data_IF_003966815580
#
_entry.id   IF_003966815580
#
_cell.length_a   1.000
_cell.length_b   1.000
_cell.length_c   1.000
_cell.angle_alpha   90.00
_cell.angle_beta   90.00
_cell.angle_gamma   90.00
#
_symmetry.space_group_name_H-M   'P 1'
#
loop_
_entity.id
_entity.type
_entity.pdbx_description
1 polymer ?
#
# COMPACT_ATOMS: atom_id res chain seq x y z
N UNK A 1 11.71 7.52 3.80
CA UNK A 1 11.92 7.22 2.22
C UNK A 1 11.85 8.72 1.95
N UNK A 2 13.05 8.84 0.94
CA UNK A 2 13.32 9.89 0.42
C UNK A 2 13.02 10.27 -1.24
N UNK A 3 12.01 10.90 -1.47
CA UNK A 3 11.91 10.50 -3.61
C UNK A 3 12.02 11.92 -4.09
N UNK A 4 13.44 11.11 -4.58
CA UNK A 4 14.45 12.19 -5.06
C UNK A 4 15.18 11.45 -6.80
N UNK A 5 13.93 10.40 -7.14
CA UNK A 5 14.65 10.24 -8.53
C UNK A 5 15.68 8.77 -8.32
N UNK A 6 15.96 8.25 -9.61
CA UNK A 6 16.62 6.90 -9.46
C UNK A 6 18.05 7.70 -9.73
N UNK A 7 18.73 8.38 -10.18
CA UNK A 7 19.65 9.14 -10.21
C UNK A 7 20.43 9.76 -8.80
N UNK A 8 19.78 10.53 -8.11
CA UNK A 8 19.69 10.99 -6.83
C UNK A 8 20.11 10.36 -5.99
N UNK A 9 19.14 8.93 -6.15
CA UNK A 9 19.28 7.41 -5.36
C UNK A 9 20.36 7.10 -5.35
N UNK A 10 20.93 6.76 -6.61
CA UNK A 10 22.06 6.20 -6.63
C UNK A 10 23.72 6.91 -6.31
N UNK A 11 23.28 8.28 -6.85
CA UNK A 11 24.43 9.47 -5.82
C UNK A 11 24.34 8.90 -4.36
N UNK A 12 23.19 9.07 -3.68
CA UNK A 12 23.14 8.73 -2.15
C UNK A 12 23.94 7.82 -2.15
N UNK A 13 23.37 6.44 -2.53
CA UNK A 13 23.68 5.20 -2.14
C UNK A 13 25.85 4.99 -2.79
N UNK A 14 25.88 4.97 -3.98
CA UNK A 14 26.74 4.81 -4.64
C UNK A 14 27.93 5.88 -4.47
N UNK A 15 28.06 7.10 -3.95
CA UNK A 15 28.88 8.10 -3.76
C UNK A 15 28.96 8.64 -2.32
N UNK A 16 27.91 8.94 -1.98
CA UNK A 16 27.79 9.62 -0.60
C UNK A 16 27.62 8.38 0.84
N UNK A 17 27.62 7.23 0.44
CA UNK A 17 26.91 6.52 1.41
C UNK A 17 26.37 6.20 1.84
N UNK A 18 25.31 7.37 2.19
CA UNK A 18 24.33 7.88 2.79
C UNK A 18 23.07 6.94 3.28
N UNK A 19 22.50 6.23 2.50
CA UNK A 19 21.44 4.84 2.44
C UNK A 19 22.31 3.58 2.33
N UNK A 20 21.24 2.72 2.79
CA UNK A 20 21.15 1.30 3.21
C UNK A 20 20.42 0.66 1.91
N UNK A 21 19.23 1.32 1.34
CA UNK A 21 18.17 0.47 0.09
C UNK A 21 19.01 2.10 -0.75
N UNK A 22 18.46 1.56 -2.39
CA UNK A 22 18.48 2.57 -3.00
C UNK A 22 17.36 2.08 -4.08
N UNK A 23 16.01 2.98 -4.02
CA UNK A 23 15.04 2.24 -5.01
C UNK A 23 15.20 2.95 -6.40
N UNK A 24 14.66 2.45 -7.18
CA UNK A 24 14.68 2.86 -8.68
C UNK A 24 14.12 1.66 -9.66
N UNK A 25 13.68 2.95 -10.93
CA UNK A 25 12.67 2.52 -11.70
C UNK A 25 13.72 2.42 -13.26
N UNK A 26 14.72 2.24 -12.70
CA UNK A 26 15.82 1.69 -14.27
C UNK A 26 16.79 1.18 -13.91
N UNK A 27 17.69 0.28 -14.70
CA UNK A 27 18.65 -0.38 -14.32
C UNK A 27 19.73 0.35 -14.05
N UNK A 28 20.85 -0.13 -13.06
CA UNK A 28 21.41 0.76 -12.34
C UNK A 28 22.69 0.67 -13.47
N UNK A 29 23.41 2.05 -13.67
CA UNK A 29 24.35 2.01 -15.13
C UNK A 29 25.94 2.09 -14.73
N UNK A 30 26.38 1.45 -15.74
CA UNK A 30 28.23 1.40 -15.41
C UNK A 30 28.74 1.94 -14.70
N UNK A 31 28.42 3.47 -14.69
CA UNK A 31 29.53 4.39 -14.05
C UNK A 31 28.80 4.53 -12.72
N UNK A 32 27.35 4.12 -12.11
CA UNK A 32 27.26 4.06 -10.97
C UNK A 32 27.72 2.70 -10.19
N UNK A 33 27.55 1.66 -10.67
CA UNK A 33 28.69 0.60 -10.56
C UNK A 33 29.66 0.26 -9.89
N UNK A 34 30.72 1.50 -11.18
CA UNK A 34 31.73 2.34 -10.64
C UNK A 34 32.00 2.79 -9.64
N UNK A 35 31.17 4.07 -8.61
CA UNK A 35 30.62 4.63 -8.47
C UNK A 35 30.72 4.27 -7.02
N UNK A 36 29.68 2.85 -6.67
CA UNK A 36 29.67 2.37 -5.53
C UNK A 36 31.07 1.38 -5.39
N UNK A 37 31.04 0.86 -6.26
CA UNK A 37 32.70 0.30 -5.94
C UNK A 37 33.84 1.00 -5.34
N UNK A 38 34.25 2.41 -5.49
CA UNK A 38 34.62 3.66 -5.29
C UNK A 38 34.43 3.81 -3.80
N UNK A 39 33.60 3.23 -2.99
CA UNK A 39 33.05 3.38 -2.05
C UNK A 39 33.45 1.92 -1.17
N UNK A 40 33.45 1.19 -1.60
CA UNK A 40 33.30 -0.36 -1.16
C UNK A 40 31.96 -1.47 -1.28
N UNK A 41 31.09 -0.42 -2.00
CA UNK A 41 29.72 -1.37 -2.30
C UNK A 41 29.83 -2.26 -3.56
N UNK A 42 29.11 -3.52 -3.46
CA UNK A 42 28.56 -4.28 -4.74
C UNK A 42 27.20 -4.35 -4.35
N UNK A 43 26.93 -3.16 -5.27
CA UNK A 43 25.11 -2.83 -5.80
C UNK A 43 24.53 -4.61 -6.03
N UNK A 44 23.81 -5.08 -5.31
CA UNK A 44 23.13 -6.42 -5.36
C UNK A 44 21.38 -5.89 -5.90
N UNK A 45 20.81 -6.14 -7.08
CA UNK A 45 19.55 -5.97 -7.87
C UNK A 45 18.96 -6.38 -7.81
N UNK A 46 17.56 -6.33 -6.94
CA UNK A 46 16.43 -7.20 -6.99
C UNK A 46 15.18 -6.43 -7.45
N UNK A 47 14.93 -7.07 -8.55
CA UNK A 47 13.42 -6.59 -9.53
C UNK A 47 12.28 -7.01 -8.66
N UNK A 48 11.39 -5.69 -8.34
CA UNK A 48 10.30 -6.21 -7.49
C UNK A 48 8.84 -6.29 -8.31
N UNK A 49 9.07 -5.09 -9.46
CA UNK A 49 7.46 -5.28 -10.71
C UNK A 49 7.76 -4.17 -11.52
N UNK A 50 7.30 -3.85 -12.39
CA UNK A 50 7.05 -3.26 -13.64
C UNK A 50 5.60 -2.12 -13.26
N UNK A 51 6.11 -0.62 -13.39
CA UNK A 51 4.83 0.50 -13.98
C UNK A 51 4.81 0.54 -14.91
N UNK A 52 3.95 1.10 -15.31
CA UNK A 52 3.24 1.08 -16.51
C UNK A 52 2.26 2.66 -16.78
N UNK A 53 2.46 3.27 -18.15
CA UNK A 53 1.64 4.41 -18.27
C UNK A 53 0.86 3.66 -19.29
N UNK A 54 -0.50 4.18 -19.35
CA UNK A 54 -1.55 4.42 -20.21
C UNK A 54 -1.96 5.37 -20.70
N UNK A 55 -1.79 5.21 -22.17
CA UNK A 55 -1.92 6.48 -23.04
C UNK A 55 -3.35 6.24 -23.97
N UNK A 56 -4.41 6.78 -23.21
CA UNK A 56 -5.98 6.99 -23.78
C UNK A 56 -6.18 7.99 -24.50
N UNK A 57 -7.33 7.64 -25.20
CA UNK A 57 -8.30 8.16 -25.86
C UNK A 57 -10.04 7.83 -25.71
N UNK A 58 -10.84 9.09 -26.13
CA UNK A 58 -12.24 8.25 -26.17
C UNK A 58 -12.71 7.23 -26.69
N UNK A 59 -13.47 6.48 -26.12
CA UNK A 59 -14.19 5.45 -26.68
C UNK A 59 -14.21 5.62 -28.70
N UNK A 60 -15.42 6.81 -29.19
CA UNK A 60 -15.64 7.39 -30.25
C UNK A 60 -14.22 7.97 -30.78
N UNK A 61 -12.72 7.66 -30.70
CA UNK A 61 -11.79 8.16 -31.24
C UNK A 61 -11.47 6.79 -32.35
N UNK A 62 -11.80 6.51 -33.33
CA UNK A 62 -11.38 5.83 -34.75
C UNK A 62 -10.32 5.48 -35.23
N UNK A 63 -9.66 6.95 -34.90
CA UNK A 63 -8.40 7.36 -35.92
C UNK A 63 -7.07 7.03 -35.76
N UNK A 64 -7.22 7.45 -34.00
CA UNK A 64 -5.33 7.03 -33.74
C UNK A 64 -5.89 5.70 -32.80
N UNK A 65 -5.06 4.48 -32.98
CA UNK A 65 -4.72 3.28 -32.03
C UNK A 65 -3.78 2.73 -31.84
N UNK A 66 -2.94 3.30 -32.32
CA UNK A 66 -0.96 3.14 -32.20
C UNK A 66 -0.23 4.27 -32.48
N UNK A 67 0.85 4.93 -31.43
CA UNK A 67 1.37 5.92 -31.95
C UNK A 67 3.09 5.46 -31.43
N UNK A 68 3.70 5.88 -32.49
CA UNK A 68 5.59 5.99 -31.85
C UNK A 68 5.59 7.04 -30.95
N UNK A 69 6.65 6.99 -29.99
CA UNK A 69 7.25 8.00 -28.95
C UNK A 69 7.27 9.21 -29.72
N UNK A 70 7.61 9.14 -31.19
CA UNK A 70 7.82 11.02 -31.76
C UNK A 70 6.51 11.18 -32.20
N UNK A 71 5.63 10.38 -32.69
CA UNK A 71 4.08 10.85 -32.74
C UNK A 71 3.07 10.96 -31.72
N UNK A 72 3.60 10.38 -30.68
CA UNK A 72 3.20 10.73 -29.16
C UNK A 72 3.87 12.16 -28.64
N UNK A 73 4.67 12.77 -28.98
CA UNK A 73 5.21 13.82 -28.13
C UNK A 73 4.26 15.04 -29.74
N UNK A 74 4.44 14.80 -31.01
CA UNK A 74 3.37 15.53 -31.81
C UNK A 74 1.87 15.48 -31.32
N UNK A 75 1.42 14.58 -31.06
CA UNK A 75 -0.01 14.57 -30.40
C UNK A 75 -0.36 14.97 -29.10
N UNK A 76 1.01 15.41 -28.34
CA UNK A 76 1.00 15.83 -27.46
C UNK A 76 0.93 17.72 -27.10
N UNK A 77 1.45 17.90 -28.69
CA UNK A 77 2.64 19.64 -28.43
C UNK A 77 1.39 20.16 -30.01
N UNK A 78 0.46 19.21 -30.47
CA UNK A 78 0.13 20.15 -31.84
C UNK A 78 -1.47 20.86 -31.50
N UNK A 79 -1.91 21.77 -32.49
CA UNK A 79 -2.90 21.75 -32.05
C UNK A 79 -4.29 20.99 -32.62
N UNK A 80 -4.31 20.74 -33.62
CA UNK A 80 -5.54 20.02 -34.04
C UNK A 80 -4.57 18.37 -34.52
N UNK A 81 -5.50 17.53 -34.57
CA UNK A 81 -5.01 16.19 -34.72
C UNK A 81 -4.64 15.88 -36.32
N UNK A 82 -5.44 16.41 -37.29
CA UNK A 82 -4.76 16.76 -38.21
C UNK A 82 -3.23 17.82 -38.64
N UNK A 83 -2.95 18.29 -37.83
CA UNK A 83 -1.59 18.93 -37.54
C UNK A 83 -0.60 17.51 -37.54
N UNK A 84 -0.41 16.15 -36.88
CA UNK A 84 0.23 15.43 -36.85
C UNK A 84 0.15 14.59 -37.84
N UNK A 85 -1.72 14.30 -38.08
CA UNK A 85 -1.44 13.05 -39.69
C UNK A 85 -2.44 14.32 -40.56
N UNK A 86 -2.08 13.98 -41.54
CA UNK A 86 -3.46 14.94 -42.23
C UNK A 86 -4.53 14.03 -42.54
N UNK A 87 -4.28 12.58 -41.96
CA UNK A 87 -5.75 11.75 -42.52
C UNK A 87 -6.76 12.24 -41.30
N UNK A 88 -6.13 12.65 -39.89
CA UNK A 88 -6.73 12.94 -39.15
C UNK A 88 -7.88 13.81 -38.94
N UNK A 89 -9.14 14.14 -38.37
CA UNK A 89 -9.93 15.64 -38.25
C UNK A 89 -9.22 16.76 -37.95
N UNK A 90 -9.56 17.38 -38.54
CA UNK A 90 -9.09 18.72 -38.62
C UNK A 90 -9.71 19.57 -37.18
N UNK A 91 -9.63 18.60 -36.29
CA UNK A 91 -10.43 19.48 -34.97
C UNK A 91 -9.31 19.49 -33.83
N UNK A 92 -9.30 20.29 -32.92
CA UNK A 92 -8.35 20.74 -31.83
C UNK A 92 -8.99 19.15 -30.66
N UNK A 93 -7.03 19.37 -30.43
CA UNK A 93 -6.88 18.17 -29.56
C UNK A 93 -7.32 18.58 -28.38
N UNK A 94 -7.63 17.71 -27.22
CA UNK A 94 -8.04 18.50 -25.78
C UNK A 94 -7.11 17.22 -24.95
N UNK A 95 -6.06 17.80 -24.29
CA UNK A 95 -5.35 16.75 -23.36
C UNK A 95 -5.49 16.83 -22.23
N UNK A 96 -5.91 16.01 -21.30
CA UNK A 96 -5.89 15.78 -19.96
C UNK A 96 -4.20 15.03 -19.29
N UNK A 97 -4.06 15.10 -19.07
CA UNK A 97 -2.43 14.73 -18.15
C UNK A 97 -2.36 15.37 -16.48
N UNK A 98 -2.04 14.39 -16.11
CA UNK A 98 -1.71 14.46 -14.23
C UNK A 98 -0.69 16.10 -14.45
N UNK A 99 -1.22 16.38 -13.12
CA UNK A 99 -0.45 17.45 -12.33
C UNK A 99 1.30 17.41 -12.47
N UNK A 100 2.11 18.25 -12.49
CA UNK A 100 3.23 18.42 -12.17
C UNK A 100 3.74 18.31 -11.70
N UNK A 101 3.13 17.80 -10.21
CA UNK A 101 3.98 17.11 -9.07
C UNK A 101 3.67 15.46 -9.31
N UNK A 102 2.85 14.61 -9.88
CA UNK A 102 2.74 13.98 -10.31
C UNK A 102 3.68 12.72 -10.66
N UNK A 103 4.12 11.84 -10.03
CA UNK A 103 5.32 11.02 -10.81
C UNK A 103 4.82 10.12 -11.97
N UNK A 104 3.73 10.10 -12.66
CA UNK A 104 3.51 10.08 -13.25
C UNK A 104 3.43 10.88 -14.80
N UNK A 105 3.73 12.22 -14.43
CA UNK A 105 4.17 13.27 -15.50
C UNK A 105 5.20 13.07 -15.79
N UNK A 106 6.45 12.94 -14.25
CA UNK A 106 7.69 12.88 -14.97
C UNK A 106 8.11 11.85 -15.45
N UNK A 107 7.83 11.25 -15.41
CA UNK A 107 7.84 10.07 -16.71
C UNK A 107 7.96 9.99 -18.03
N UNK A 108 6.59 10.53 -18.14
CA UNK A 108 5.87 10.82 -19.67
C UNK A 108 6.64 11.63 -20.24
N UNK A 109 7.37 13.22 -19.15
CA UNK A 109 8.27 13.66 -19.64
C UNK A 109 9.35 13.54 -19.95
N UNK A 110 9.84 12.19 -18.84
CA UNK A 110 11.17 11.63 -19.67
C UNK A 110 11.08 10.81 -20.26
N UNK A 111 10.17 10.11 -20.65
CA UNK A 111 10.09 9.05 -21.74
C UNK A 111 9.95 9.78 -23.19
N UNK A 112 9.13 10.78 -22.89
CA UNK A 112 8.29 11.04 -24.32
C UNK A 112 8.91 12.78 -25.07
N UNK A 113 9.62 13.44 -23.82
CA UNK A 113 9.77 14.81 -24.03
C UNK A 113 11.44 14.65 -23.65
N UNK A 114 12.17 13.44 -23.03
CA UNK A 114 13.32 13.64 -22.86
C UNK A 114 14.23 14.40 -21.54
N UNK A 115 12.85 14.68 -20.87
CA UNK A 115 13.56 15.51 -19.52
C UNK A 115 12.57 16.64 -19.70
N UNK A 116 12.27 17.10 -21.08
CA UNK A 116 11.75 18.47 -20.81
C UNK A 116 10.36 18.94 -21.17
N UNK A 117 9.90 19.68 -19.52
CA UNK A 117 8.05 19.24 -19.51
C UNK A 117 7.69 20.65 -19.98
N UNK A 118 8.62 21.90 -21.01
CA UNK A 118 7.68 23.05 -21.58
C UNK A 118 7.07 22.96 -22.66
N UNK A 119 7.69 21.87 -23.82
CA UNK A 119 6.55 21.51 -24.78
C UNK A 119 4.94 21.12 -24.82
N UNK A 120 5.34 20.23 -23.55
CA UNK A 120 3.71 19.64 -23.10
C UNK A 120 3.28 20.74 -22.15
N UNK A 121 3.77 21.13 -21.35
CA UNK A 121 3.00 22.16 -20.80
C UNK A 121 2.89 23.25 -21.44
N UNK A 122 3.45 24.05 -22.57
CA UNK A 122 2.53 24.66 -23.39
C UNK A 122 1.58 24.65 -24.54
N UNK A 123 0.80 23.14 -24.26
CA UNK A 123 0.53 22.81 -25.38
C UNK A 123 -0.95 23.49 -25.50
N UNK A 124 -1.81 23.61 -26.16
CA UNK A 124 -3.10 24.64 -26.32
C UNK A 124 -4.29 23.36 -25.60
N UNK A 125 -4.77 23.89 -24.78
CA UNK A 125 -5.67 22.54 -24.42
C UNK A 125 -6.03 21.92 -23.44
N UNK A 126 -4.43 22.01 -22.81
CA UNK A 126 -3.80 21.06 -21.65
C UNK A 126 -4.76 21.59 -20.65
N UNK A 127 -5.22 19.94 -20.18
CA UNK A 127 -6.04 20.53 -18.43
C UNK A 127 -5.35 19.48 -17.78
N UNK A 128 -4.64 19.70 -16.62
CA UNK A 128 -3.86 19.21 -15.14
C UNK A 128 -4.81 18.83 -14.67
N UNK A 129 -4.90 17.50 -13.53
CA UNK A 129 -5.34 17.60 -12.95
C UNK A 129 -4.30 16.40 -11.66
N UNK A 130 -4.44 16.30 -10.52
CA UNK A 130 -3.97 15.59 -9.57
C UNK A 130 -4.73 14.59 -9.29
N UNK A 131 -6.12 14.02 -9.75
CA UNK A 131 -6.85 13.57 -9.66
C UNK A 131 -7.31 12.53 -10.95
N UNK A 132 -6.93 11.32 -11.17
CA UNK A 132 -7.18 10.46 -12.34
C UNK A 132 -8.43 10.49 -12.77
N UNK A 133 -9.56 10.55 -11.98
CA UNK A 133 -10.96 10.17 -12.48
C UNK A 133 -11.34 11.63 -13.16
N UNK A 134 -10.69 12.87 -12.29
CA UNK A 134 -11.11 13.99 -13.34
C UNK A 134 -10.47 13.38 -14.76
N UNK A 135 -9.09 13.27 -15.28
CA UNK A 135 -8.71 12.90 -16.35
C UNK A 135 -9.26 11.84 -17.28
N UNK A 136 -9.86 10.42 -16.28
CA UNK A 136 -10.62 10.04 -17.11
C UNK A 136 -11.90 10.62 -17.56
N UNK A 137 -12.79 11.13 -16.82
CA UNK A 137 -14.00 12.35 -17.07
C UNK A 137 -13.59 13.18 -18.05
N UNK A 138 -12.46 13.74 -18.50
CA UNK A 138 -12.10 14.50 -19.26
C UNK A 138 -11.79 13.73 -20.94
N UNK A 139 -11.23 12.80 -20.85
CA UNK A 139 -11.07 12.22 -22.40
C UNK A 139 -12.48 11.51 -22.40
N UNK A 140 -13.05 10.94 -21.28
CA UNK A 140 -14.72 10.69 -21.72
C UNK A 140 -15.36 11.63 -22.49
N UNK A 141 -15.57 12.71 -21.81
CA UNK A 141 -16.17 13.60 -22.52
C UNK A 141 -16.43 14.37 -24.09
N UNK A 142 -14.98 14.29 -24.65
CA UNK A 142 -14.83 14.35 -25.88
C UNK A 142 -14.14 13.16 -26.88
N UNK A 143 -14.74 12.80 -27.89
CA UNK A 143 -14.13 12.34 -29.31
C UNK A 143 -12.90 12.91 -29.39
N UNK A 144 -12.38 13.92 -29.11
CA UNK A 144 -11.27 14.42 -29.79
C UNK A 144 -10.17 14.57 -28.49
N UNK A 145 -10.32 14.13 -27.08
CA UNK A 145 -9.67 13.94 -26.21
C UNK A 145 -8.83 12.80 -26.21
N UNK A 146 -7.96 13.09 -25.83
CA UNK A 146 -6.63 12.02 -25.30
C UNK A 146 -5.75 12.33 -23.86
N UNK A 147 -5.47 11.64 -23.22
CA UNK A 147 -5.02 11.85 -22.04
C UNK A 147 -4.21 10.49 -21.30
N UNK A 148 -3.17 10.66 -20.26
CA UNK A 148 -2.57 9.33 -20.07
C UNK A 148 -2.47 9.42 -17.92
N UNK A 149 -2.00 8.65 -17.97
CA UNK A 149 -2.15 8.39 -16.26
C UNK A 149 -1.65 6.60 -16.20
N UNK A 150 -1.55 6.30 -14.79
CA UNK A 150 -1.06 4.86 -14.38
C UNK A 150 -2.08 3.53 -14.48
N UNK A 151 -1.19 2.64 -15.73
CA UNK A 151 -2.15 1.49 -15.94
C UNK A 151 -3.06 1.53 -15.50
N UNK A 152 -3.25 1.32 -14.20
CA UNK A 152 -4.34 0.77 -13.35
C UNK A 152 -5.89 1.50 -13.22
N UNK A 153 -5.46 2.63 -13.47
CA UNK A 153 -6.42 3.71 -13.64
C UNK A 153 -6.79 3.17 -14.76
N UNK A 154 -6.31 2.54 -16.12
CA UNK A 154 -7.01 2.50 -17.03
C UNK A 154 -7.75 1.57 -17.08
N UNK A 155 -7.26 0.42 -16.90
CA UNK A 155 -7.83 -0.96 -16.29
C UNK A 155 -9.06 -0.89 -15.63
N UNK A 156 -9.12 -0.11 -14.42
CA UNK A 156 -10.57 -0.42 -14.06
C UNK A 156 -11.53 1.04 -14.74
N UNK A 157 -11.49 1.38 -15.87
CA UNK A 157 -12.14 1.96 -16.29
C UNK A 157 -12.31 1.61 -18.07
N UNK A 158 -11.44 0.34 -17.95
CA UNK A 158 -11.25 0.33 -19.79
C UNK A 158 -12.42 -0.40 -20.42
N UNK A 159 -13.80 0.40 -19.88
CA UNK A 159 -15.17 -0.40 -20.43
C UNK A 159 -15.65 1.50 -21.40
N UNK A 160 -14.73 2.59 -20.34
CA UNK A 160 -14.95 3.65 -20.91
C UNK A 160 -14.00 4.38 -21.23
N UNK A 161 -12.29 3.97 -22.14
CA UNK A 161 -11.70 4.12 -22.57
C UNK A 161 -11.07 3.58 -23.90
N UNK A 162 -10.51 3.89 -24.74
CA UNK A 162 -9.80 3.20 -25.38
C UNK A 162 -8.57 3.28 -25.23
N UNK A 163 -7.24 2.60 -25.06
CA UNK A 163 -5.94 2.33 -25.03
C UNK A 163 -5.39 2.21 -26.40
N UNK A 164 -4.03 3.50 -26.81
CA UNK A 164 -3.50 3.38 -27.37
C UNK A 164 -2.44 2.62 -27.15
N UNK A 165 -1.80 1.62 -28.41
CA UNK A 165 -0.59 0.78 -28.40
C UNK A 165 0.63 1.71 -28.32
N UNK A 166 1.58 1.37 -28.17
CA UNK A 166 3.09 2.26 -28.26
C UNK A 166 3.73 1.55 -29.02
N UNK A 167 4.55 2.11 -30.32
CA UNK A 167 5.34 1.07 -31.02
C UNK A 167 4.77 -0.01 -31.33
N UNK A 168 3.65 -0.52 -31.66
CA UNK A 168 2.57 -1.63 -32.18
C UNK A 168 2.43 -2.42 -31.11
N UNK A 169 2.98 -1.78 -29.86
CA UNK A 169 3.01 -3.00 -28.59
C UNK A 169 1.56 -2.32 -27.72
N UNK A 170 1.15 -3.24 -28.02
CA UNK A 170 -0.80 -3.22 -26.55
C UNK A 170 0.33 -3.37 -25.03
N UNK A 171 -0.37 -2.43 -24.51
CA UNK A 171 0.13 -2.60 -22.55
C UNK A 171 -0.63 -3.70 -22.31
N UNK A 172 0.09 -4.75 -21.26
CA UNK A 172 -0.22 -5.68 -21.03
C UNK A 172 0.44 -6.59 -20.10
N UNK A 173 -0.06 -6.92 -19.55
CA UNK A 173 1.35 -7.52 -17.73
C UNK A 173 2.31 -8.98 -18.71
N UNK A 174 1.83 -9.24 -20.13
CA UNK A 174 3.23 -9.96 -21.18
C UNK A 174 4.13 -8.84 -21.03
N UNK A 175 3.75 -7.44 -22.46
CA UNK A 175 5.14 -6.60 -22.50
C UNK A 175 5.42 -6.21 -21.63
N UNK A 176 4.63 -5.80 -20.76
CA UNK A 176 5.53 -4.72 -19.42
C UNK A 176 6.67 -5.39 -18.82
N UNK A 177 6.16 -6.96 -18.43
CA UNK A 177 6.95 -7.71 -17.82
C UNK A 177 8.78 -8.30 -18.67
N UNK A 178 8.14 -8.46 -20.15
CA UNK A 178 9.39 -8.29 -21.08
C UNK A 178 10.12 -7.14 -21.25
N UNK A 179 9.59 -6.12 -21.42
CA UNK A 179 9.94 -5.25 -21.27
C UNK A 179 9.51 -4.51 -22.92
N UNK A 180 8.74 -5.43 -23.63
CA UNK A 180 8.48 -4.92 -25.10
C UNK A 180 7.79 -3.43 -25.06
N UNK A 181 6.73 -3.17 -24.08
CA UNK A 181 5.82 -1.92 -24.41
C UNK A 181 7.19 -0.65 -23.63
N UNK A 182 7.25 0.34 -24.61
CA UNK A 182 8.03 1.42 -24.46
C UNK A 182 7.69 2.58 -23.26
N UNK A 183 6.41 2.45 -22.63
CA UNK A 183 6.06 3.28 -21.20
C UNK A 183 5.76 2.17 -20.33
N UNK A 184 6.48 0.84 -20.30
CA UNK A 184 7.16 0.39 -19.05
C UNK A 184 8.19 0.59 -18.29
N UNK A 185 8.34 1.11 -17.18
CA UNK A 185 9.53 0.73 -16.39
C UNK A 185 9.81 0.17 -15.29
N UNK A 186 10.61 -0.97 -15.03
CA UNK A 186 10.70 -1.81 -14.65
C UNK A 186 11.19 -1.51 -12.77
N UNK A 187 10.63 -2.09 -12.12
CA UNK A 187 11.04 -1.35 -10.42
C UNK A 187 12.15 -1.98 -10.02
N UNK A 188 13.00 -1.77 -9.22
CA UNK A 188 14.05 -2.11 -7.92
C UNK A 188 14.51 -1.72 -7.01
N UNK A 189 14.75 -2.35 -6.20
CA UNK A 189 15.27 -2.06 -5.07
C UNK A 189 17.20 -2.27 -5.15
N UNK A 190 17.76 -1.81 -4.79
CA UNK A 190 19.39 -2.44 -4.80
C UNK A 190 19.91 -2.10 -2.66
N UNK A 191 20.66 -3.16 -2.95
CA UNK A 191 21.45 -3.34 -1.69
C UNK A 191 23.39 -3.63 -1.66
N UNK A 192 23.83 -3.85 -0.61
CA UNK A 192 25.16 -4.05 -0.99
C UNK A 192 25.17 -5.61 0.00
N UNK A 193 26.08 -6.43 -0.03
CA UNK A 193 26.33 -7.70 0.73
C UNK A 193 26.74 -7.14 2.35
N UNK A 194 27.75 -6.45 1.56
CA UNK A 194 28.66 -5.78 3.53
C UNK A 194 27.34 -5.25 4.15
N UNK A 195 26.71 -4.26 3.40
CA UNK A 195 25.52 -3.31 4.42
C UNK A 195 24.23 -4.42 4.47
N UNK A 196 24.08 -5.57 3.91
CA UNK A 196 23.18 -6.66 5.11
C UNK A 196 23.79 -7.54 6.13
N UNK A 197 25.23 -7.70 5.52
CA UNK A 197 26.35 -8.30 6.86
C UNK A 197 26.48 -7.67 7.89
N UNK A 198 26.35 -5.86 7.99
CA UNK A 198 26.84 -4.95 9.01
C UNK A 198 25.12 -5.10 9.79
N UNK A 199 24.06 -5.32 8.79
CA UNK A 199 22.85 -4.12 9.54
C UNK A 199 22.32 -5.25 9.13
N UNK A 200 22.06 -6.54 9.44
CA UNK A 200 21.15 -7.63 9.43
C UNK A 200 19.66 -7.65 9.16
N UNK A 201 19.42 -6.44 9.93
CA UNK A 201 17.25 -6.00 9.53
C UNK A 201 17.41 -5.08 8.13
N UNK A 202 18.57 -5.30 7.61
CA UNK A 202 18.66 -5.15 6.24
C UNK A 202 18.40 -5.62 5.07
N UNK A 203 18.55 -6.65 5.36
CA UNK A 203 18.74 -7.65 4.73
C UNK A 203 17.39 -8.41 5.01
N UNK A 204 16.62 -8.63 6.48
CA UNK A 204 15.41 -8.65 6.85
C UNK A 204 14.56 -8.37 6.03
N UNK A 205 14.40 -6.66 6.29
CA UNK A 205 13.57 -6.06 5.31
C UNK A 205 13.31 -6.24 4.30
N UNK A 206 14.17 -6.77 3.64
CA UNK A 206 14.77 -6.80 1.69
C UNK A 206 13.62 -8.22 1.50
N UNK A 207 14.36 -9.10 2.66
CA UNK A 207 13.59 -10.71 2.61
C UNK A 207 12.02 -10.44 2.66
N UNK A 208 11.68 -9.72 3.78
CA UNK A 208 10.33 -9.59 3.87
C UNK A 208 9.41 -8.77 2.41
N UNK A 209 10.26 -7.97 2.26
CA UNK A 209 10.27 -6.75 0.89
C UNK A 209 9.79 -7.98 -0.27
N UNK A 210 10.52 -8.88 -0.55
CA UNK A 210 10.27 -9.51 -1.65
C UNK A 210 9.23 -10.96 -1.42
N UNK A 211 8.75 -11.44 -0.17
CA UNK A 211 7.86 -12.01 0.02
C UNK A 211 6.64 -11.54 -0.16
N UNK A 212 6.24 -10.17 -0.12
CA UNK A 212 4.70 -9.78 0.40
C UNK A 212 4.42 -8.80 -1.26
N UNK A 213 6.19 -8.15 -1.52
CA UNK A 213 5.78 -7.46 -2.57
C UNK A 213 4.78 -7.20 -3.68
N UNK A 214 4.50 -8.87 -4.60
CA UNK A 214 3.23 -9.30 -5.20
C UNK A 214 1.86 -9.20 -4.69
N UNK A 215 1.86 -9.36 -3.46
CA UNK A 215 0.92 -9.27 -2.82
C UNK A 215 0.25 -7.62 -2.72
N UNK A 216 1.15 -6.93 -2.42
CA UNK A 216 0.91 -5.05 -1.95
C UNK A 216 0.64 -4.72 -3.61
N UNK A 217 1.88 -5.07 -4.26
CA UNK A 217 2.19 -3.85 -5.77
C UNK A 217 0.78 -3.60 -6.75
N UNK A 218 -0.10 -4.66 -6.53
CA UNK A 218 -1.32 -4.62 -7.76
C UNK A 218 -1.95 -3.06 -6.76
N UNK A 219 -2.43 -3.36 -5.57
CA UNK A 219 -2.49 -2.45 -5.00
C UNK A 219 -2.26 -0.80 -5.18
N UNK A 220 -1.31 -0.37 -5.49
CA UNK A 220 -0.50 0.44 -5.81
C UNK A 220 -0.64 1.08 -7.08
N UNK A 221 -1.15 0.14 -7.98
CA UNK A 221 -1.58 -0.20 -9.32
C UNK A 221 -0.35 -0.31 -10.42
N UNK A 222 0.64 -1.29 -9.79
CA UNK A 222 1.74 -1.39 -10.76
C UNK A 222 1.31 -3.05 -10.87
N UNK A 223 2.48 -3.19 -11.79
CA UNK A 223 2.60 -4.69 -11.98
C UNK A 223 2.94 -5.88 -11.18
N UNK A 224 3.21 -7.15 -11.17
CA UNK A 224 4.04 -7.95 -9.81
C UNK A 224 5.10 -8.29 -10.97
N UNK A 225 6.02 -8.50 -10.09
CA UNK A 225 7.55 -8.91 -10.88
C UNK A 225 6.90 -10.88 -11.06
N UNK A 226 7.23 -11.34 -11.94
CA UNK A 226 7.22 -12.99 -12.39
C UNK A 226 7.61 -13.51 -11.00
N UNK A 227 7.03 -14.73 -11.30
CA UNK A 227 7.63 -15.70 -9.90
C UNK A 227 9.22 -15.79 -10.47
N UNK A 228 9.34 -15.98 -11.83
CA UNK A 228 11.03 -16.31 -11.89
C UNK A 228 12.02 -14.83 -11.60
N UNK A 229 11.71 -14.11 -11.80
CA UNK A 229 12.26 -12.81 -11.73
C UNK A 229 12.25 -12.54 -10.39
N UNK A 230 10.99 -12.68 -9.14
CA UNK A 230 11.03 -12.93 -7.70
C UNK A 230 12.09 -13.53 -7.12
N UNK A 231 11.85 -14.72 -7.43
CA UNK A 231 12.72 -16.02 -6.95
C UNK A 231 14.31 -15.60 -7.72
N UNK A 232 14.58 -14.86 -8.93
CA UNK A 232 16.10 -14.58 -8.66
C UNK A 232 16.18 -13.66 -7.65
N UNK A 233 15.80 -12.71 -7.34
CA UNK A 233 15.82 -11.46 -6.35
C UNK A 233 16.12 -12.20 -5.01
N UNK A 234 15.25 -13.29 -4.95
CA UNK A 234 15.54 -14.27 -3.42
C UNK A 234 16.65 -14.40 -3.66
N UNK A 235 17.00 -15.43 -4.69
CA UNK A 235 18.54 -16.49 -4.70
C UNK A 235 19.36 -15.07 -4.73
N UNK A 236 19.43 -13.70 -5.18
CA UNK A 236 20.37 -13.23 -4.96
C UNK A 236 20.36 -12.68 -3.58
N UNK A 237 19.78 -12.34 -2.92
CA UNK A 237 19.75 -12.12 -1.22
C UNK A 237 20.25 -13.23 -0.47
N UNK A 238 19.74 -14.21 -0.67
CA UNK A 238 20.30 -15.70 -0.18
C UNK A 238 22.35 -15.92 -0.53
N UNK A 239 22.24 -15.57 -1.50
CA UNK A 239 23.76 -15.29 -1.68
C UNK A 239 24.59 -14.35 -0.91
N UNK A 240 23.66 -13.63 -1.30
CA UNK A 240 24.20 -12.17 -0.01
C UNK A 240 24.48 -12.24 1.42
N UNK A 241 23.58 -13.15 1.52
CA UNK A 241 23.44 -13.54 3.21
C UNK A 241 24.34 -14.50 3.28
N UNK A 242 25.03 -15.72 2.10
CA UNK A 242 25.80 -16.78 2.50
C UNK A 242 25.34 -17.66 3.06
N UNK A 243 23.80 -17.60 2.54
CA UNK A 243 23.17 -18.60 2.64
C UNK A 243 22.85 -19.79 1.24
N UNK A 244 23.55 -19.31 0.02
CA UNK A 244 23.46 -20.21 -1.16
C UNK A 244 24.33 -21.04 -1.43
N UNK A 245 23.41 -22.15 -1.37
CA UNK A 245 23.96 -23.83 -2.17
C UNK A 245 23.50 -23.92 -3.09
N UNK A 246 24.12 -24.16 -4.29
CA UNK A 246 24.30 -24.87 -5.30
C UNK A 246 22.97 -24.75 -6.17
N UNK A 247 22.15 -24.04 -6.79
CA UNK A 247 20.59 -24.71 -7.25
C UNK A 247 21.09 -25.69 -8.23
N UNK A 248 21.04 -26.60 -8.43
CA UNK A 248 21.04 -28.30 -9.52
C UNK A 248 20.06 -27.32 -10.80
N UNK A 249 21.01 -27.95 -12.22
CA UNK A 249 19.96 -27.53 -12.86
C UNK A 249 18.83 -28.08 -13.21
N UNK A 250 17.67 -27.31 -13.43
CA UNK A 250 16.10 -27.94 -13.61
C UNK A 250 16.26 -29.10 -14.84
N UNK A 251 15.86 -29.67 -14.59
CA UNK A 251 15.06 -31.42 -15.37
C UNK A 251 13.57 -31.45 -14.82
N UNK A 252 12.63 -31.06 -15.96
CA UNK A 252 11.16 -31.01 -15.93
C UNK A 252 10.75 -32.63 -14.98
N UNK A 253 10.47 -32.59 -13.93
CA UNK A 253 9.46 -33.46 -13.53
C UNK A 253 8.31 -33.27 -12.76
N UNK A 254 7.01 -34.45 -13.06
CA UNK A 254 5.84 -33.46 -12.39
C UNK A 254 5.69 -34.03 -10.77
N UNK A 255 4.93 -32.84 -10.64
CA UNK A 255 4.78 -32.94 -9.20
C UNK A 255 5.23 -34.29 -8.11
N UNK A 256 5.70 -33.49 -7.09
CA UNK A 256 6.27 -34.70 -5.67
C UNK A 256 6.17 -33.36 -4.49
N UNK A 257 5.30 -34.12 -3.88
CA UNK A 257 4.66 -33.37 -2.41
C UNK A 257 6.20 -32.59 -1.53
N UNK A 258 6.16 -31.53 -0.73
CA UNK A 258 6.72 -30.76 0.02
C UNK A 258 7.93 -30.45 -0.14
N UNK A 259 8.13 -29.20 -1.10
CA UNK A 259 9.93 -28.66 -0.79
C UNK A 259 9.72 -27.35 0.03
N UNK A 260 9.98 -27.69 1.27
CA UNK A 260 10.00 -26.21 2.27
C UNK A 260 10.80 -25.05 1.31
N UNK A 261 10.35 -24.49 1.11
CA UNK A 261 11.40 -22.58 1.22
C UNK A 261 12.25 -22.35 1.86
N UNK A 262 13.21 -22.07 1.82
CA UNK A 262 14.06 -21.34 2.94
C UNK A 262 13.81 -20.21 3.80
N UNK A 263 13.10 -20.30 4.58
CA UNK A 263 12.50 -18.81 5.29
C UNK A 263 11.40 -18.55 5.73
N UNK A 264 10.30 -19.57 5.08
CA UNK A 264 8.73 -19.52 5.16
C UNK A 264 8.94 -20.90 6.81
N UNK A 265 7.57 -20.65 7.33
CA UNK A 265 7.37 -21.54 7.93
C UNK A 265 6.49 -23.09 7.21
N UNK A 266 6.90 -24.13 7.64
CA UNK A 266 6.76 -25.21 6.97
C UNK A 266 5.70 -25.44 6.53
N UNK A 267 5.31 -25.92 5.38
CA UNK A 267 4.13 -25.67 4.62
C UNK A 267 3.24 -26.85 5.38
N UNK A 268 2.02 -25.98 5.94
CA UNK A 268 1.02 -27.06 7.07
C UNK A 268 0.16 -27.57 6.56
N UNK A 269 -0.18 -28.94 5.96
CA UNK A 269 -1.50 -29.40 5.54
C UNK A 269 -2.44 -29.64 6.64
N UNK A 270 -3.42 -28.97 6.71
CA UNK A 270 -4.72 -28.81 7.90
C UNK A 270 -5.14 -30.43 8.03
N UNK A 271 -5.14 -31.58 7.41
CA UNK A 271 -5.95 -32.72 7.69
C UNK A 271 -5.01 -33.36 8.58
N UNK A 272 -3.55 -33.27 8.55
CA UNK A 272 -2.52 -34.01 9.21
C UNK A 272 -2.49 -33.93 10.76
N UNK A 273 -3.73 -32.77 11.17
CA UNK A 273 -3.19 -32.13 12.52
C UNK A 273 -4.81 -32.50 12.82
N UNK A 274 -5.03 -32.91 14.64
CA UNK A 274 -6.03 -33.36 15.10
C UNK A 274 -6.29 -32.19 16.62
N UNK A 275 -7.24 -32.15 17.18
CA UNK A 275 -7.59 -31.27 18.53
C UNK A 275 -8.48 -29.92 18.48
N UNK A 276 -8.41 -30.07 19.88
CA UNK A 276 -9.56 -28.45 19.66
C UNK A 276 -8.53 -26.85 19.94
N UNK A 277 -8.39 -26.41 19.03
CA UNK A 277 -8.11 -24.90 19.24
C UNK A 277 -8.70 -23.72 20.16
N UNK A 278 -8.59 -23.21 21.20
CA UNK A 278 -9.15 -22.59 21.48
C UNK A 278 -8.49 -21.12 21.87
N UNK A 279 -8.99 -20.19 21.61
CA UNK A 279 -8.80 -18.65 21.56
C UNK A 279 -9.58 -17.67 22.40
N UNK A 280 -8.77 -16.75 22.81
CA UNK A 280 -9.70 -15.80 23.06
C UNK A 280 -8.94 -14.39 23.45
N UNK A 281 -9.39 -13.29 23.62
CA UNK A 281 -9.04 -12.33 23.30
C UNK A 281 -9.98 -10.71 22.99
N UNK A 282 -8.52 -10.02 22.35
CA UNK A 282 -9.19 -8.97 21.78
C UNK A 282 -10.16 -8.85 20.71
N UNK A 283 -11.08 -8.11 20.81
CA UNK A 283 -12.31 -7.77 19.81
C UNK A 283 -11.72 -6.93 18.32
N UNK A 284 -11.08 -6.66 18.47
CA UNK A 284 -10.11 -5.80 17.16
C UNK A 284 -9.29 -7.06 16.38
N UNK A 285 -8.52 -8.06 17.07
CA UNK A 285 -7.93 -8.93 16.43
C UNK A 285 -9.57 -10.12 15.94
N UNK A 286 -10.42 -10.14 16.83
CA UNK A 286 -11.27 -10.87 16.26
C UNK A 286 -11.54 -11.49 14.72
N UNK A 287 -12.14 -10.72 14.07
CA UNK A 287 -12.53 -10.65 12.71
C UNK A 287 -11.38 -11.26 11.96
N UNK A 288 -9.97 -10.37 12.02
CA UNK A 288 -8.87 -11.50 11.63
C UNK A 288 -8.66 -13.09 12.26
N UNK A 289 -8.79 -13.56 13.33
CA UNK A 289 -8.72 -14.76 13.74
C UNK A 289 -9.63 -15.33 12.82
N UNK A 290 -10.71 -15.32 13.14
CA UNK A 290 -11.86 -15.79 12.52
C UNK A 290 -11.52 -16.23 10.78
N UNK A 291 -11.16 -15.20 9.97
CA UNK A 291 -11.10 -15.27 8.62
C UNK A 291 -9.94 -16.28 8.84
N UNK A 292 -8.84 -16.54 9.69
CA UNK A 292 -7.87 -18.07 9.37
C UNK A 292 -8.21 -19.08 9.77
N UNK A 293 -9.16 -18.66 10.85
CA UNK A 293 -9.86 -20.37 11.60
C UNK A 293 -10.54 -20.80 10.27
N UNK A 294 -11.41 -19.65 9.42
CA UNK A 294 -12.23 -20.25 8.62
C UNK A 294 -11.07 -20.83 7.26
N UNK A 295 -10.19 -19.93 7.21
CA UNK A 295 -9.71 -20.98 5.98
C UNK A 295 -8.86 -22.14 6.10
N UNK A 296 -8.37 -22.52 7.67
CA UNK A 296 -7.92 -23.70 8.33
C UNK A 296 -8.55 -24.82 8.27
N UNK A 297 -10.31 -24.16 8.31
CA UNK A 297 -11.28 -25.35 8.39
C UNK A 297 -11.57 -25.66 6.95
N UNK A 298 -11.24 -24.90 6.45
CA UNK A 298 -11.60 -25.25 4.36
C UNK A 298 -10.98 -25.87 3.77
N UNK A 299 -9.59 -25.60 4.37
CA UNK A 299 -8.19 -26.55 4.05
C UNK A 299 -8.33 -27.93 4.42
N UNK A 300 -9.24 -28.44 5.54
CA UNK A 300 -9.55 -29.74 5.94
C UNK A 300 -9.22 -30.18 7.10
N UNK A 301 -8.75 -29.25 8.19
CA UNK A 301 -9.04 -29.27 9.55
C UNK A 301 -10.06 -29.86 10.11
N UNK A 302 -10.17 -31.39 10.76
CA UNK A 302 -10.45 -31.98 11.73
C UNK A 302 -11.41 -31.34 12.89
N UNK A 303 -10.58 -30.31 13.46
CA UNK A 303 -10.83 -30.36 14.97
C UNK A 303 -11.75 -29.05 15.17
N UNK A 304 -12.26 -28.75 16.61
CA UNK A 304 -13.38 -27.42 16.65
C UNK A 304 -12.43 -26.45 17.47
N UNK A 305 -12.39 -25.32 15.91
CA UNK A 305 -11.59 -23.84 16.81
C UNK A 305 -13.20 -22.98 17.42
N UNK A 306 -12.76 -22.90 18.77
CA UNK A 306 -13.46 -21.90 19.28
C UNK A 306 -12.45 -20.19 19.26
N UNK A 307 -13.47 -19.35 18.91
CA UNK A 307 -12.72 -17.94 19.24
C UNK A 307 -13.69 -17.21 20.31
N UNK A 308 -13.33 -16.76 21.30
CA UNK A 308 -14.29 -16.02 22.34
C UNK A 308 -13.52 -14.25 21.96
N UNK A 309 -14.72 -13.72 21.90
CA UNK A 309 -14.01 -11.66 21.88
C UNK A 309 -14.28 -11.61 22.87
N UNK A 310 -13.56 -11.04 23.89
CA UNK A 310 -13.82 -11.14 25.07
C UNK A 310 -12.89 -9.78 25.62
N UNK A 311 -12.06 -8.92 25.36
CA UNK A 311 -11.34 -8.13 25.38
C UNK A 311 -9.79 -8.58 25.66
N UNK A 312 -8.64 -7.57 25.52
CA UNK A 312 -7.46 -8.39 25.55
C UNK A 312 -6.93 -8.50 27.16
N UNK A 313 -7.67 -8.12 28.20
CA UNK A 313 -7.34 -8.26 29.21
C UNK A 313 -8.26 -9.21 30.01
N UNK A 314 -9.50 -9.78 29.87
CA UNK A 314 -9.83 -10.73 29.99
C UNK A 314 -9.32 -11.96 29.07
N UNK A 315 -8.99 -11.77 27.52
CA UNK A 315 -7.64 -12.93 27.01
C UNK A 315 -6.35 -13.11 27.74
N UNK A 316 -5.93 -12.11 28.28
CA UNK A 316 -4.98 -12.71 28.79
C UNK A 316 -4.94 -13.78 30.36
N UNK A 317 -6.12 -13.17 31.20
CA UNK A 317 -6.98 -13.31 32.49
C UNK A 317 -7.27 -14.76 32.16
N UNK A 318 -7.68 -15.31 31.04
CA UNK A 318 -8.27 -16.81 30.84
C UNK A 318 -6.53 -17.81 30.00
N UNK A 319 -5.86 -16.90 29.61
CA UNK A 319 -4.41 -17.61 29.41
C UNK A 319 -3.67 -17.80 30.16
N UNK A 320 -3.31 -16.63 30.78
CA UNK A 320 -2.27 -16.75 31.74
C UNK A 320 -2.26 -17.25 33.09
N UNK A 321 -3.78 -16.45 33.89
CA UNK A 321 -4.28 -17.38 35.30
C UNK A 321 -5.35 -18.46 35.15
N UNK A 322 -6.11 -18.55 34.39
CA UNK A 322 -6.75 -19.13 34.42
C UNK A 322 -6.17 -20.77 33.23
N UNK A 323 -5.79 -20.32 32.54
CA UNK A 323 -4.97 -21.30 31.63
C UNK A 323 -6.02 -22.27 30.87
N UNK A 324 -6.71 -21.31 30.32
CA UNK A 324 -8.00 -22.43 29.65
C UNK A 324 -8.10 -22.35 27.93
N UNK A 325 -7.14 -20.76 27.81
CA UNK A 325 -7.27 -20.96 26.56
C UNK A 325 -5.84 -21.62 25.90
N UNK A 326 -5.64 -21.64 24.21
CA UNK A 326 -4.66 -21.91 24.03
C UNK A 326 -3.96 -20.94 23.05
N UNK A 327 -4.28 -19.81 22.59
CA UNK A 327 -3.90 -18.36 22.24
C UNK A 327 -5.04 -17.51 23.09
N UNK A 328 -3.59 -16.53 23.13
CA UNK A 328 -4.68 -14.79 23.46
C UNK A 328 -4.17 -13.77 22.39
N UNK A 329 -5.70 -13.35 21.49
CA UNK A 329 -5.85 -12.39 20.98
C UNK A 329 -5.50 -10.70 21.84
N UNK A 330 -4.79 -10.14 21.28
CA UNK A 330 -4.28 -9.04 21.94
C UNK A 330 -3.94 -7.85 21.16
N UNK A 331 -4.83 -6.79 21.21
CA UNK A 331 -4.77 -5.57 20.33
C UNK A 331 -3.57 -4.15 21.40
N UNK A 332 -2.92 -5.29 22.26
CA UNK A 332 -2.14 -4.89 22.86
C UNK A 332 -0.74 -5.33 23.51
N UNK A 333 0.50 -4.86 23.84
CA UNK A 333 1.43 -5.15 24.32
C UNK A 333 1.14 -6.24 25.51
N UNK A 334 1.81 -7.90 25.90
CA UNK A 334 1.23 -8.29 26.93
C UNK A 334 2.12 -7.83 28.18
N UNK A 335 1.31 -7.09 29.50
CA UNK A 335 1.53 -6.29 30.67
C UNK A 335 2.96 -7.03 31.59
N UNK A 336 3.72 -6.60 31.88
CA UNK A 336 4.83 -7.84 33.17
C UNK A 336 4.19 -7.91 34.06
N UNK A 337 3.13 -8.01 34.71
CA UNK A 337 1.78 -8.34 35.51
C UNK A 337 1.28 -10.10 35.02
N UNK A 338 0.88 -9.52 33.71
CA UNK A 338 0.11 -10.56 33.00
C UNK A 338 1.10 -11.93 32.33
N UNK A 339 2.60 -11.42 32.29
CA UNK A 339 3.69 -12.33 32.02
C UNK A 339 4.34 -13.16 33.32
N UNK A 340 3.97 -12.16 34.44
CA UNK A 340 4.09 -13.07 35.94
C UNK A 340 3.10 -13.97 35.96
N UNK A 341 1.79 -14.06 35.57
CA UNK A 341 0.85 -14.79 36.01
C UNK A 341 0.91 -16.25 35.29
N UNK A 342 1.15 -15.62 33.87
CA UNK A 342 1.72 -16.86 33.23
C UNK A 342 2.65 -17.80 33.27
N UNK A 343 3.86 -17.44 34.25
CA UNK A 343 5.09 -18.06 34.20
C UNK A 343 4.20 -18.83 35.64
N UNK A 344 3.62 -18.33 36.46
CA UNK A 344 3.19 -18.58 37.70
C UNK A 344 2.71 -20.22 37.64
N UNK A 345 1.45 -19.91 36.10
CA UNK A 345 1.15 -21.56 35.82
C UNK A 345 2.00 -22.27 34.99
N UNK A 346 3.52 -22.04 34.93
CA UNK A 346 4.57 -22.61 34.26
C UNK A 346 4.26 -22.34 32.42
N UNK A 347 3.62 -20.94 31.97
CA UNK A 347 3.49 -21.10 30.46
C UNK A 347 4.60 -19.71 30.31
N UNK A 348 5.76 -20.05 29.73
CA UNK A 348 6.52 -18.74 28.69
C UNK A 348 5.78 -18.22 27.77
N UNK A 349 5.05 -17.19 27.50
CA UNK A 349 4.32 -16.33 26.82
C UNK A 349 5.29 -16.32 25.35
N UNK A 350 4.89 -16.35 24.40
CA UNK A 350 5.73 -15.65 22.89
C UNK A 350 4.45 -14.57 22.36
N UNK A 351 4.99 -13.78 22.00
CA UNK A 351 4.08 -12.68 21.34
C UNK A 351 4.68 -12.19 19.82
N UNK A 352 3.45 -12.98 19.07
CA UNK A 352 3.38 -12.42 17.73
C UNK A 352 3.23 -11.15 17.39
N UNK A 353 3.46 -10.43 16.60
CA UNK A 353 2.97 -9.27 16.10
C UNK A 353 2.13 -9.13 14.84
N UNK A 354 0.65 -9.84 14.61
CA UNK A 354 -0.04 -9.91 13.10
C UNK A 354 -0.32 -8.59 12.63
N UNK A 355 -0.19 -7.72 12.60
CA UNK A 355 -0.78 -6.54 12.31
C UNK A 355 -0.59 -4.64 12.84
N UNK A 356 -0.99 -4.43 12.42
CA UNK A 356 -0.88 -2.90 12.84
C UNK A 356 -2.40 -2.22 12.38
N UNK A 357 -3.51 -2.40 14.03
CA UNK A 357 -4.76 -1.60 13.68
C UNK A 357 -4.56 0.14 13.42
N UNK A 358 -5.32 1.06 12.83
CA UNK A 358 -4.67 2.29 12.80
C UNK A 358 -6.28 3.09 13.30
N UNK A 359 -6.58 3.83 14.65
CA UNK A 359 -7.74 4.02 15.07
C UNK A 359 -7.74 6.02 14.26
N UNK A 360 -8.39 5.93 13.21
CA UNK A 360 -8.81 7.62 12.71
C UNK A 360 -9.73 8.36 13.40
N UNK A 361 -9.28 9.27 13.56
CA UNK A 361 -9.97 10.42 14.72
C UNK A 361 -10.23 11.80 13.26
N UNK A 362 -11.69 12.09 13.21
CA UNK A 362 -12.13 12.72 11.81
C UNK A 362 -12.53 13.29 12.19
N UNK A 363 -12.56 14.89 11.59
CA UNK A 363 -13.29 16.09 12.00
C UNK A 363 -14.12 16.57 10.44
N UNK A 364 -15.07 17.38 10.00
CA UNK A 364 -15.45 17.72 8.44
C UNK A 364 -14.19 18.71 8.31
N UNK A 365 -14.44 18.62 7.12
CA UNK A 365 -13.07 19.68 6.17
C UNK A 365 -12.76 20.64 6.50
N UNK A 366 -14.71 21.44 6.61
CA UNK A 366 -14.61 23.02 7.43
C UNK A 366 -14.43 23.16 8.59
N UNK A 367 -13.65 22.10 9.72
CA UNK A 367 -12.89 22.39 10.88
C UNK A 367 -11.82 22.92 10.75
N UNK A 368 -11.41 23.71 10.84
CA UNK A 368 -9.79 24.50 10.70
C UNK A 368 -9.25 24.90 12.19
N UNK A 369 -9.68 24.35 13.42
CA UNK A 369 -9.32 24.71 14.12
C UNK A 369 -9.12 23.60 15.61
N UNK A 370 -9.51 22.11 15.40
CA UNK A 370 -8.81 20.94 15.65
C UNK A 370 -7.97 20.49 15.11
N UNK A 371 -6.75 21.03 15.10
CA UNK A 371 -5.68 19.96 14.51
C UNK A 371 -4.10 19.97 15.79
N UNK A 372 -3.82 18.83 15.60
CA UNK A 372 -2.60 18.59 16.15
C UNK A 372 -3.16 18.48 17.97
N UNK A 373 -3.91 17.98 18.19
CA UNK A 373 -4.78 17.44 19.03
C UNK A 373 -4.09 16.11 19.79
N UNK A 374 -3.83 16.61 21.41
CA UNK A 374 -3.28 15.72 22.35
C UNK A 374 -4.36 14.71 22.64
N UNK A 375 -3.88 13.49 23.59
CA UNK A 375 -4.90 12.66 23.73
C UNK A 375 -5.57 12.93 25.18
N UNK A 376 -5.24 14.10 25.47
CA UNK A 376 -5.81 14.80 26.89
C UNK A 376 -6.71 15.63 26.50
N UNK A 377 -6.37 16.28 25.27
CA UNK A 377 -7.54 17.09 24.83
C UNK A 377 -8.31 16.37 24.10
N UNK A 378 -8.01 15.30 23.41
CA UNK A 378 -8.92 14.48 22.50
C UNK A 378 -9.87 13.54 23.20
N UNK A 379 -9.57 12.81 24.93
CA UNK A 379 -10.17 12.59 25.71
C UNK A 379 -11.75 13.79 26.82
N UNK A 380 -10.91 15.26 26.44
CA UNK A 380 -11.81 16.44 26.63
C UNK A 380 -13.13 16.69 25.42
N UNK A 381 -12.66 16.54 24.21
CA UNK A 381 -13.68 16.55 22.98
C UNK A 381 -14.36 15.84 23.22
N UNK A 382 -14.41 14.13 23.00
CA UNK A 382 -15.21 13.59 23.57
C UNK A 382 -15.87 13.70 24.90
N UNK A 383 -15.98 14.65 25.66
CA UNK A 383 -16.98 14.50 26.63
C UNK A 383 -16.68 16.09 27.16
N UNK A 384 -16.73 17.11 26.76
CA UNK A 384 -17.13 18.83 26.42
C UNK A 384 -18.50 18.92 26.34
N UNK A 385 -18.83 20.46 26.25
CA UNK A 385 -20.00 20.55 25.64
C UNK A 385 -20.08 21.33 24.27
N UNK A 386 -18.81 21.98 24.48
CA UNK A 386 -19.04 22.83 23.69
C UNK A 386 -17.01 22.62 22.94
N UNK A 387 -16.67 23.10 22.10
CA UNK A 387 -15.27 23.41 21.34
C UNK A 387 -14.54 23.92 22.38
N UNK A 388 -14.97 25.10 22.53
CA UNK A 388 -14.13 26.36 23.45
C UNK A 388 -14.49 25.85 25.06
N UNK A 389 -14.87 24.66 25.40
CA UNK A 389 -14.17 24.12 26.94
C UNK A 389 -13.12 23.29 26.92
N UNK A 390 -13.12 23.13 25.93
CA UNK A 390 -11.37 22.23 25.98
C UNK A 390 -10.49 23.57 25.75
N UNK A 391 -10.38 24.07 24.60
CA UNK A 391 -9.91 25.22 23.84
C UNK A 391 -10.51 26.45 24.06
N UNK A 392 -9.89 27.41 24.74
CA UNK A 392 -10.84 28.92 24.48
C UNK A 392 -10.75 29.53 23.06
N UNK A 393 -9.52 29.29 22.54
CA UNK A 393 -9.64 29.77 20.99
C UNK A 393 -10.16 29.14 20.19
N UNK A 394 -11.10 28.13 20.70
CA UNK A 394 -11.65 26.96 19.71
C UNK A 394 -12.83 28.13 19.76
N UNK A 395 -14.13 27.47 18.87
CA UNK A 395 -15.40 27.94 18.27
C UNK A 395 -16.33 27.81 20.13
N UNK A 396 -17.21 28.84 20.15
CA UNK A 396 -18.30 28.56 21.06
C UNK A 396 -19.54 27.72 21.00
N UNK A 397 -19.55 26.50 19.75
CA UNK A 397 -20.32 25.83 19.11
C UNK A 397 -20.54 24.42 20.00
N UNK A 398 -21.42 23.85 20.28
CA UNK A 398 -21.78 22.73 20.11
C UNK A 398 -20.90 21.20 19.57
N UNK A 399 -20.23 20.73 20.11
CA UNK A 399 -19.70 19.29 19.60
C UNK A 399 -20.54 18.37 19.33
N UNK A 400 -20.52 17.85 18.11
CA UNK A 400 -21.62 17.04 17.50
C UNK A 400 -20.38 15.66 17.44
N UNK A 401 -21.03 14.32 18.20
CA UNK A 401 -19.99 13.13 18.21
C UNK A 401 -20.40 12.23 17.20
N UNK A 402 -19.80 11.51 16.48
CA UNK A 402 -20.35 9.90 15.76
C UNK A 402 -19.30 9.23 15.93
N UNK A 403 -19.66 8.19 16.81
CA UNK A 403 -18.36 7.32 17.17
C UNK A 403 -19.57 6.18 17.22
N UNK A 404 -18.53 5.21 16.88
CA UNK A 404 -19.05 3.51 16.90
C UNK A 404 -19.85 3.34 17.93
N UNK A 405 -20.68 2.74 17.42
CA UNK A 405 -21.51 1.81 18.63
C UNK A 405 -20.53 0.55 19.46
N UNK A 406 -21.56 0.53 20.53
CA UNK A 406 -20.64 -0.94 21.96
C UNK A 406 -20.25 -1.79 21.74
N UNK A 407 -20.64 -2.62 20.43
CA UNK A 407 -20.59 -3.26 19.91
C UNK A 407 -18.84 -3.60 19.15
N UNK A 408 -18.71 -2.37 18.70
CA UNK A 408 -17.69 -2.44 17.94
C UNK A 408 -16.32 -2.65 18.64
N UNK A 409 -15.13 -3.44 17.96
CA UNK A 409 -13.98 -3.20 18.48
C UNK A 409 -13.10 -1.97 18.13
N UNK A 410 -13.66 -0.98 17.62
CA UNK A 410 -12.97 0.22 17.47
C UNK A 410 -13.45 1.37 18.31
N UNK A 411 -14.73 1.32 18.92
CA UNK A 411 -15.21 1.79 20.24
C UNK A 411 -14.19 1.19 21.49
N UNK A 412 -13.84 -0.30 21.61
CA UNK A 412 -13.92 -0.95 22.56
C UNK A 412 -11.84 -0.38 22.69
N UNK A 413 -11.29 -0.10 21.61
CA UNK A 413 -9.77 0.43 21.38
C UNK A 413 -9.92 1.45 21.96
N UNK A 414 -10.97 2.63 21.21
CA UNK A 414 -10.85 4.03 21.83
C UNK A 414 -11.15 4.11 23.17
N UNK A 415 -12.19 2.72 23.93
CA UNK A 415 -12.07 3.77 25.64
C UNK A 415 -10.99 3.26 26.27
N UNK A 416 -10.46 1.97 25.91
CA UNK A 416 -8.97 1.73 26.46
C UNK A 416 -7.92 2.42 26.45
N UNK A 417 -8.02 2.92 25.41
CA UNK A 417 -6.81 3.88 24.92
C UNK A 417 -6.84 5.55 25.52
N UNK A 418 -7.85 5.87 25.55
CA UNK A 418 -8.19 7.39 25.92
C UNK A 418 -9.30 7.26 26.90
N UNK A 419 -9.99 6.48 27.14
CA UNK A 419 -10.59 6.46 28.46
C UNK A 419 -10.45 5.64 30.06
N UNK A 420 -9.10 4.75 29.78
CA UNK A 420 -8.73 4.11 30.72
C UNK A 420 -9.45 2.59 30.98
N UNK A 421 -10.03 2.02 30.14
CA UNK A 421 -11.19 1.16 30.12
C UNK A 421 -12.70 1.26 30.72
N UNK A 422 -12.65 3.03 30.57
CA UNK A 422 -14.07 3.46 31.28
C UNK A 422 -14.94 4.10 30.47
N UNK A 423 -15.87 3.72 29.60
CA UNK A 423 -16.48 4.52 28.64
C UNK A 423 -18.12 5.54 29.26
N UNK A 424 -17.77 5.43 30.66
CA UNK A 424 -19.15 6.15 31.31
C UNK A 424 -19.50 7.91 30.83
N UNK A 425 -17.91 7.75 31.13
CA UNK A 425 -17.86 9.94 30.60
C UNK A 425 -18.53 9.97 29.16
N UNK A 426 -18.10 8.90 28.51
CA UNK A 426 -18.20 9.04 26.79
C UNK A 426 -19.63 8.76 26.58
N UNK A 427 -20.07 7.72 27.15
CA UNK A 427 -21.69 7.35 26.82
C UNK A 427 -22.67 8.38 27.47
N UNK A 428 -22.03 9.33 28.57
CA UNK A 428 -22.62 10.42 28.99
C UNK A 428 -23.09 11.63 28.02
N UNK A 429 -21.74 11.66 27.23
CA UNK A 429 -21.59 13.18 26.43
C UNK A 429 -23.28 13.61 25.66
N UNK A 430 -23.51 14.68 25.78
CA UNK A 430 -24.00 15.21 25.20
C UNK A 430 -24.00 15.30 23.93
N UNK A 431 -25.23 15.49 22.40
CA UNK A 431 -24.79 15.28 21.08
C UNK A 431 -24.11 14.20 20.49
N UNK A 432 -24.33 12.82 21.08
CA UNK A 432 -23.32 11.87 20.60
C UNK A 432 -24.32 10.84 19.90
N UNK A 433 -23.97 10.65 18.40
CA UNK A 433 -24.34 9.51 18.04
C UNK A 433 -23.63 8.61 17.76
N UNK A 434 -23.80 7.12 18.60
CA UNK A 434 -23.50 5.97 18.29
C UNK A 434 -24.48 4.87 17.12
N UNK A 435 -23.49 4.65 15.95
CA UNK A 435 -24.04 3.61 15.18
C UNK A 435 -23.22 2.29 14.88
N UNK A 436 -23.24 1.20 14.24
CA UNK A 436 -22.90 0.04 14.06
C UNK A 436 -22.32 0.17 12.21
N UNK A 437 -22.80 1.44 12.04
CA UNK A 437 -22.90 1.56 10.42
C UNK A 437 -21.58 2.44 10.36
N UNK A 438 -20.01 2.73 9.79
CA UNK A 438 -19.46 3.64 9.60
C UNK A 438 -19.73 4.63 8.75
N UNK A 439 -20.63 4.39 7.65
CA UNK A 439 -21.05 5.31 6.72
C UNK A 439 -22.18 6.20 7.29
N UNK A 440 -22.80 5.79 8.48
CA UNK A 440 -23.89 6.70 9.32
C UNK A 440 -22.68 7.51 10.02
N UNK A 441 -22.13 7.62 10.66
CA UNK A 441 -20.48 7.80 11.32
C UNK A 441 -20.49 8.99 10.34
N UNK A 442 -19.47 8.85 9.05
CA UNK A 442 -19.00 9.70 8.19
C UNK A 442 -19.94 10.65 8.12
N UNK A 443 -21.26 10.46 7.21
CA UNK A 443 -21.98 10.94 7.01
C UNK A 443 -22.23 12.11 7.96
N UNK A 444 -22.61 11.47 9.08
CA UNK A 444 -22.69 12.64 10.22
C UNK A 444 -21.45 13.51 10.53
N UNK A 445 -20.20 13.33 10.38
CA UNK A 445 -19.40 13.76 10.74
C UNK A 445 -18.77 15.03 9.28
N UNK A 446 -19.47 14.52 8.05
CA UNK A 446 -19.66 15.92 6.87
C UNK A 446 -20.98 16.17 6.95
N UNK A 447 -21.98 15.78 7.96
CA UNK A 447 -23.11 17.20 8.06
C UNK A 447 -22.81 18.38 8.33
N UNK A 448 -21.89 18.73 9.37
CA UNK A 448 -21.51 19.62 10.23
C UNK A 448 -19.81 19.94 10.51
N UNK A 449 -19.60 21.23 10.57
CA UNK A 449 -17.84 21.83 10.36
C UNK A 449 -17.79 21.54 12.03
N UNK A 450 -18.38 21.47 13.19
CA UNK A 450 -18.42 20.62 14.30
C UNK A 450 -18.61 19.79 14.79
N UNK A 451 -18.66 18.81 13.68
CA UNK A 451 -18.87 17.23 13.90
C UNK A 451 -17.17 16.59 14.20
N UNK A 452 -17.51 15.64 14.89
CA UNK A 452 -15.95 14.72 15.20
C UNK A 452 -16.50 13.43 15.14
N UNK A 453 -15.85 12.42 14.70
CA UNK A 453 -15.93 11.04 14.74
C UNK A 453 -14.92 10.15 15.02
#
# INVERSE_FOLDING_TARGET
IDSIGSGAGFERFCEAGESDISNASREIKDSEVEACAAIGRTPIEFRVGTDALAVVVNPENDWVSDATLEELAAIFTAENWSDVNADWPAEPIQRFIPGTDSGTFDYFVEAVFEEDPEPLLAAPNTQLSEDDNVLVQGVEGSPYAIGFFGYAYYNENSDRLNILNINGVEPSGASVEDGSYALARPLFIYSDAGIMAEKPQVASFINFFLTYVNEEIEAVGYFPASDEALNDAKSKLLAAMGMGGEAAPAEEAAPAEGEMMAGGLPEVNPLEVEGDIIAAGSSTVFPLEEAIANRFVDEGYAGNITIDSIGSGAGFERFCSAGETDISNASRGIKEEEIANCQAIGREPIEFRVGTDGLAVVVNPENDWASDVSVEELAAIFTAEKWSDVNAEWPAEPIQRFIPGTDSGTFDYFVEEVFDEDPTALLAAVNTQLSEDDNVLVQGVAGSQYAIG
#
